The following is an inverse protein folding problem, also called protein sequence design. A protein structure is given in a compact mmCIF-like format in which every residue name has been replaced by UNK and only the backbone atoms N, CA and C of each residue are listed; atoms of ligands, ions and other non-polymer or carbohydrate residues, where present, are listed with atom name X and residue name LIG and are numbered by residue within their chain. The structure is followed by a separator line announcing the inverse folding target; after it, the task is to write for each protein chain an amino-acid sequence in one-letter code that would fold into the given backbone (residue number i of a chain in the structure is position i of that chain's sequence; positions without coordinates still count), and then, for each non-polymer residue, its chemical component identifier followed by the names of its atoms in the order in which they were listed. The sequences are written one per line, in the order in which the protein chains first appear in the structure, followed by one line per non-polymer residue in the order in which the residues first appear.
data_IF_554494224841
#
_entry.id   IF_554494224841
#
_cell.length_a   1.000
_cell.length_b   1.000
_cell.length_c   1.000
_cell.angle_alpha   90.00
_cell.angle_beta   90.00
_cell.angle_gamma   90.00
#
_symmetry.space_group_name_H-M   'P 1'
#
loop_
_entity.id
_entity.type
_entity.pdbx_description
1 polymer ?
#
# COMPACT_ATOMS: atom_id res chain seq x y z
N UNK A 1 16.84 3.07 -24.24
CA UNK A 1 16.44 2.48 -22.78
C UNK A 1 15.33 2.66 -22.62
N UNK A 2 14.21 1.91 -22.02
CA UNK A 2 13.12 2.73 -21.27
C UNK A 2 13.69 3.79 -20.30
N UNK A 3 12.47 4.66 -20.28
CA UNK A 3 12.49 6.08 -19.32
C UNK A 3 11.35 6.05 -18.62
N UNK A 4 10.22 5.53 -18.92
CA UNK A 4 8.68 5.98 -18.21
C UNK A 4 8.07 4.78 -18.36
N UNK A 5 7.85 4.33 -16.77
CA UNK A 5 7.58 3.04 -16.91
C UNK A 5 5.68 3.06 -16.24
N UNK A 6 4.91 2.74 -16.65
CA UNK A 6 3.34 2.66 -17.19
C UNK A 6 3.24 0.89 -16.03
N UNK A 7 2.35 1.01 -14.88
CA UNK A 7 2.71 0.13 -14.03
C UNK A 7 0.79 0.09 -13.93
N UNK A 8 -0.19 -0.64 -13.82
CA UNK A 8 -1.42 -0.83 -13.80
C UNK A 8 -1.55 -1.68 -12.79
N UNK A 9 -1.88 -1.20 -11.19
CA UNK A 9 -2.26 -2.15 -10.35
C UNK A 9 -3.93 -2.00 -10.17
N UNK A 10 -4.20 -3.41 -9.34
CA UNK A 10 -5.85 -4.10 -9.08
C UNK A 10 -5.70 -4.16 -7.27
N UNK A 11 -5.20 -3.67 -6.92
CA UNK A 11 -5.18 -3.96 -5.37
C UNK A 11 -5.01 -5.41 -4.95
N UNK A 12 -4.84 -6.49 -6.03
CA UNK A 12 -4.47 -7.75 -5.66
C UNK A 12 -2.99 -7.58 -4.88
N UNK A 13 -2.62 -8.95 -4.31
CA UNK A 13 -1.24 -9.46 -3.96
C UNK A 13 -0.23 -9.43 -5.08
N UNK A 14 -0.58 -10.15 -6.58
CA UNK A 14 0.42 -10.09 -7.56
C UNK A 14 0.22 -9.07 -7.93
N UNK A 15 -0.26 -8.21 -8.19
CA UNK A 15 -0.18 -6.52 -8.96
C UNK A 15 0.73 -6.12 -7.89
N UNK A 16 0.65 -6.21 -6.33
CA UNK A 16 2.16 -5.52 -5.42
C UNK A 16 3.19 -5.87 -5.65
N UNK A 17 3.20 -7.44 -6.19
CA UNK A 17 4.52 -7.66 -6.41
C UNK A 17 5.27 -7.22 -7.79
N UNK A 18 4.26 -7.12 -8.90
CA UNK A 18 4.22 -6.19 -9.58
C UNK A 18 4.73 -4.75 -9.78
N UNK A 19 4.56 -3.98 -8.48
CA UNK A 19 4.61 -2.80 -8.44
C UNK A 19 6.37 -2.88 -7.93
N UNK A 20 6.89 -3.39 -7.00
CA UNK A 20 7.84 -3.94 -6.36
C UNK A 20 8.75 -4.13 -7.99
N UNK A 21 8.91 -5.16 -8.56
CA UNK A 21 9.80 -5.27 -9.63
C UNK A 21 9.63 -4.48 -10.29
N UNK A 22 8.57 -3.52 -10.94
CA UNK A 22 8.52 -2.45 -11.56
C UNK A 22 9.25 -1.46 -11.29
N UNK A 23 9.02 -1.37 -10.07
CA UNK A 23 10.01 -0.02 -8.85
C UNK A 23 11.44 -0.25 -9.23
N UNK A 24 12.10 -1.44 -8.87
CA UNK A 24 13.08 -2.06 -8.63
C UNK A 24 14.15 -2.21 -10.28
N UNK A 25 13.27 -2.41 -11.52
CA UNK A 25 13.29 -2.41 -13.05
C UNK A 25 13.80 -0.74 -13.63
N UNK A 26 12.62 0.21 -12.82
CA UNK A 26 13.01 1.71 -12.87
C UNK A 26 14.36 2.46 -12.27
N UNK A 27 14.55 1.76 -11.03
CA UNK A 27 15.76 2.22 -10.37
C UNK A 27 17.16 1.81 -11.40
N UNK A 28 16.99 0.23 -11.68
CA UNK A 28 18.26 0.10 -12.62
C UNK A 28 18.33 0.90 -14.18
N UNK A 29 16.88 1.49 -14.39
CA UNK A 29 17.16 2.06 -15.23
C UNK A 29 17.29 3.76 -15.53
N UNK A 30 17.43 4.41 -14.26
CA UNK A 30 17.14 5.43 -14.18
C UNK A 30 15.47 6.44 -14.66
N UNK A 31 14.54 5.31 -14.38
CA UNK A 31 13.25 5.55 -15.21
C UNK A 31 12.54 6.13 -14.10
N UNK A 32 11.19 6.93 -14.65
CA UNK A 32 10.33 7.27 -13.54
C UNK A 32 9.01 6.54 -13.63
N UNK A 33 8.25 6.49 -12.90
CA UNK A 33 6.98 5.65 -12.80
C UNK A 33 5.79 6.01 -13.10
N UNK A 34 4.32 5.91 -13.47
CA UNK A 34 3.45 5.92 -13.11
C UNK A 34 2.75 4.76 -12.88
N UNK A 35 1.79 4.85 -11.82
CA UNK A 35 0.87 4.07 -11.34
C UNK A 35 -0.28 4.20 -12.14
N UNK A 36 -0.99 3.16 -12.12
CA UNK A 36 -2.36 3.58 -12.78
C UNK A 36 -3.56 2.28 -12.15
N UNK A 37 -4.47 2.71 -11.96
CA UNK A 37 -5.57 2.26 -11.29
C UNK A 37 -6.84 2.08 -12.11
N UNK A 38 -6.91 1.18 -12.86
CA UNK A 38 -8.73 1.81 -13.57
C UNK A 38 -9.55 0.27 -12.80
N UNK A 39 -10.40 1.47 -11.73
CA UNK A 39 -11.55 1.02 -11.09
C UNK A 39 -13.03 0.23 -12.01
N UNK A 40 -13.21 -1.05 -11.44
CA UNK A 40 -14.76 -1.29 -12.33
C UNK A 40 -15.80 -0.22 -12.09
N UNK A 41 -16.16 0.05 -13.25
CA UNK A 41 -18.10 0.92 -13.00
C UNK A 41 -19.03 -0.03 -11.92
N UNK A 42 -18.63 -0.02 -11.06
CA UNK A 42 -19.20 -0.37 -9.75
C UNK A 42 -20.66 0.06 -9.56
N UNK A 43 -21.18 1.05 -10.20
CA UNK A 43 -22.31 1.81 -10.30
C UNK A 43 -23.30 1.02 -11.40
N UNK A 44 -22.72 0.69 -12.23
CA UNK A 44 -22.97 -0.44 -13.66
C UNK A 44 -23.19 -1.60 -13.10
N UNK A 45 -23.05 -2.31 -11.47
CA UNK A 45 -23.21 -3.71 -11.10
C UNK A 45 -24.61 -3.45 -10.34
N UNK A 46 -25.06 -4.76 -10.29
CA UNK A 46 -26.22 -4.66 -10.20
C UNK A 46 -26.66 -4.34 -8.49
N UNK A 47 -25.30 -4.94 -7.68
CA UNK A 47 -25.41 -4.53 -6.04
C UNK A 47 -24.74 -3.33 -5.75
N UNK A 48 -24.24 -2.71 -6.73
CA UNK A 48 -23.38 -1.49 -6.80
C UNK A 48 -24.31 -0.23 -7.25
N UNK A 49 -25.25 -0.76 -8.27
CA UNK A 49 -26.37 0.03 -8.58
C UNK A 49 -27.47 0.20 -7.22
N UNK A 50 -27.57 -0.57 -6.74
CA UNK A 50 -28.38 -0.34 -5.04
C UNK A 50 -28.13 0.54 -4.45
N UNK A 51 -26.97 0.27 -3.95
CA UNK A 51 -25.76 1.10 -3.17
C UNK A 51 -25.76 2.61 -3.72
N UNK A 52 -25.56 2.83 -4.99
CA UNK A 52 -25.73 3.93 -5.64
C UNK A 52 -27.25 4.60 -5.17
N UNK A 53 -28.09 4.17 -5.64
CA UNK A 53 -29.43 4.62 -5.57
C UNK A 53 -30.08 4.95 -4.20
N UNK A 54 -29.31 3.68 -2.99
CA UNK A 54 -29.47 4.00 -2.04
C UNK A 54 -28.59 5.10 -0.71
N UNK A 55 -27.49 5.42 -0.94
CA UNK A 55 -26.73 6.43 -0.82
C UNK A 55 -25.58 7.00 -1.93
N UNK A 56 -25.58 7.51 -2.89
CA UNK A 56 -24.37 8.15 -3.69
C UNK A 56 -23.52 8.45 -2.79
N UNK A 57 -23.53 9.29 -1.61
CA UNK A 57 -22.12 10.01 -1.06
C UNK A 57 -21.62 8.50 -0.51
N UNK A 58 -21.88 7.40 0.16
CA UNK A 58 -21.27 6.09 0.81
C UNK A 58 -20.86 5.35 -0.46
N UNK A 59 -21.32 5.41 -1.16
CA UNK A 59 -20.69 4.67 -2.62
C UNK A 59 -19.62 5.34 -3.16
N UNK A 60 -19.59 6.61 -3.37
CA UNK A 60 -18.30 7.12 -3.73
C UNK A 60 -17.57 7.58 -2.73
N UNK A 61 -17.65 7.28 -1.31
CA UNK A 61 -16.61 7.08 -0.14
C UNK A 61 -16.18 6.10 -0.65
N UNK A 62 -16.73 4.82 -1.21
CA UNK A 62 -16.31 2.93 -0.75
C UNK A 62 -15.31 3.21 -1.73
N UNK A 63 -15.76 3.06 -3.26
CA UNK A 63 -15.08 3.05 -4.19
C UNK A 63 -14.04 4.06 -4.99
N UNK A 64 -13.63 5.52 -4.00
CA UNK A 64 -12.56 6.30 -3.94
C UNK A 64 -11.89 6.01 -2.85
N UNK A 65 -12.08 5.49 -1.89
CA UNK A 65 -11.63 4.64 -1.15
C UNK A 65 -10.81 3.89 -1.09
N UNK A 66 -11.21 2.64 -1.92
CA UNK A 66 -10.37 1.44 -1.96
C UNK A 66 -9.09 2.03 -3.59
N UNK A 67 -9.88 2.81 -4.14
CA UNK A 67 -8.79 3.56 -5.25
C UNK A 67 -7.96 4.21 -4.48
N UNK A 68 -7.94 5.14 -3.81
CA UNK A 68 -6.34 5.97 -2.70
C UNK A 68 -5.83 5.05 -2.42
N UNK A 69 -6.18 4.36 -1.28
CA UNK A 69 -5.27 2.86 -0.97
C UNK A 69 -4.66 2.17 -1.38
N UNK A 70 -5.10 1.53 -3.06
CA UNK A 70 -4.11 1.14 -3.78
C UNK A 70 -2.51 1.78 -4.26
N UNK A 71 -3.54 3.25 -5.27
CA UNK A 71 -2.16 4.05 -5.30
C UNK A 71 -1.22 4.08 -3.85
N UNK A 72 -1.93 5.04 -3.20
CA UNK A 72 -1.14 5.63 -1.98
C UNK A 72 -0.04 3.91 -1.77
N UNK A 73 -0.57 3.02 -1.71
CA UNK A 73 0.42 1.83 -1.10
C UNK A 73 1.66 1.54 -2.38
N UNK A 74 1.00 1.56 -3.54
CA UNK A 74 2.46 1.90 -4.54
C UNK A 74 2.88 2.82 -4.88
N UNK A 75 2.30 3.94 -4.11
CA UNK A 75 3.47 5.12 -4.49
C UNK A 75 4.49 5.32 -3.10
N UNK A 76 4.09 4.50 -2.03
CA UNK A 76 5.29 4.01 -0.97
C UNK A 76 6.21 3.55 -1.35
N UNK A 77 5.93 2.54 -2.00
CA UNK A 77 7.35 1.86 -2.65
C UNK A 77 8.18 2.75 -3.56
N UNK A 78 7.93 3.35 -4.79
CA UNK A 78 8.36 3.83 -5.53
C UNK A 78 9.68 5.27 -4.79
N UNK A 79 8.61 6.08 -3.33
CA UNK A 79 9.04 6.76 -2.42
C UNK A 79 9.96 6.15 -2.15
N UNK A 80 10.07 5.47 -1.10
CA UNK A 80 11.20 4.14 -0.73
C UNK A 80 12.35 3.98 -1.43
N UNK A 81 11.89 3.78 -2.85
CA UNK A 81 13.32 3.82 -3.65
C UNK A 81 13.66 5.36 -4.41
N UNK A 82 13.34 6.05 -3.83
CA UNK A 82 13.45 7.34 -4.14
C UNK A 82 13.66 7.13 -6.35
N UNK A 83 11.97 7.00 -6.41
CA UNK A 83 11.74 6.95 -7.76
C UNK A 83 10.82 7.93 -7.69
N UNK A 84 11.06 8.52 -8.95
CA UNK A 84 9.72 9.45 -9.44
C UNK A 84 8.72 8.89 -10.07
N UNK A 85 7.64 9.59 -9.64
CA UNK A 85 6.59 8.40 -10.01
C UNK A 85 5.27 9.55 -10.23
N UNK A 86 4.26 9.45 -10.49
CA UNK A 86 2.58 9.55 -10.80
C UNK A 86 2.09 8.35 -10.38
N UNK A 87 0.58 9.25 -9.93
CA UNK A 87 -0.66 8.29 -9.88
C UNK A 87 -1.66 9.20 -10.82
N UNK A 88 -2.63 7.83 -11.34
CA UNK A 88 -3.66 7.72 -11.93
C UNK A 88 -4.63 7.14 -12.13
N UNK A 89 -5.61 6.92 -11.57
CA UNK A 89 -6.84 6.51 -11.89
C UNK A 89 -8.16 6.97 -12.96
N UNK A 90 -8.54 5.90 -13.37
CA UNK A 90 -9.87 5.90 -14.10
C UNK A 90 -10.73 5.17 -14.02
N UNK A 91 -12.51 5.08 -13.40
CA UNK A 91 -13.33 4.10 -13.54
C UNK A 91 -13.76 3.83 -14.71
N UNK A 92 -13.65 2.83 -15.28
CA UNK A 92 -14.46 2.45 -16.74
C UNK A 92 -14.27 0.54 -16.46
N UNK A 93 -15.21 0.33 -17.34
CA UNK A 93 -15.68 -1.33 -17.39
C UNK A 93 -14.41 -2.00 -18.49
N UNK A 94 -12.97 -1.03 -18.65
CA UNK A 94 -12.70 -1.61 -19.95
C UNK A 94 -11.04 -1.09 -19.30
N UNK A 95 -10.63 -1.70 -18.46
CA UNK A 95 -9.38 -1.54 -17.64
C UNK A 95 -8.47 -1.42 -19.09
N UNK A 96 -8.69 -2.45 -19.68
CA UNK A 96 -7.14 -2.47 -20.57
C UNK A 96 -7.24 -1.01 -21.83
N UNK A 97 -7.80 -0.23 -21.80
CA UNK A 97 -8.64 0.52 -22.83
C UNK A 97 -8.00 1.65 -21.87
N UNK A 98 -8.05 2.07 -20.64
CA UNK A 98 -7.46 2.64 -20.12
C UNK A 98 -6.04 2.76 -19.57
N UNK A 99 -5.57 1.54 -19.86
CA UNK A 99 -4.33 1.34 -19.60
C UNK A 99 -3.30 2.04 -20.86
N UNK A 100 -4.03 1.33 -21.80
CA UNK A 100 -3.22 1.83 -22.91
C UNK A 100 -3.49 3.26 -23.13
N UNK A 101 -4.57 3.29 -23.05
CA UNK A 101 -4.49 5.42 -23.63
C UNK A 101 -3.48 6.39 -22.05
N UNK A 102 -4.10 5.71 -20.75
CA UNK A 102 -2.62 6.42 -19.69
C UNK A 102 -1.54 6.44 -20.46
N UNK A 103 -1.40 5.27 -20.88
CA UNK A 103 0.05 4.73 -21.18
C UNK A 103 0.23 6.12 -22.54
N UNK A 104 -0.54 6.00 -23.46
CA UNK A 104 -0.04 7.22 -24.20
C UNK A 104 -0.11 8.64 -23.86
N UNK A 105 -1.23 9.28 -22.84
CA UNK A 105 -1.06 10.43 -22.09
C UNK A 105 -0.30 11.14 -21.76
N UNK A 106 0.66 9.66 -20.59
CA UNK A 106 1.35 10.24 -19.99
C UNK A 106 3.25 10.07 -20.47
N UNK A 107 3.03 9.68 -22.25
CA UNK A 107 4.42 9.14 -23.20
C UNK A 107 4.80 8.51 -22.00
N UNK A 108 4.15 7.03 -21.35
CA UNK A 108 5.11 5.96 -21.43
C UNK A 108 6.12 5.03 -22.41
N UNK A 109 6.94 4.84 -21.99
CA UNK A 109 7.54 3.62 -23.06
C UNK A 109 7.36 2.13 -22.76
N UNK A 110 7.23 1.72 -21.56
CA UNK A 110 6.87 0.29 -21.17
C UNK A 110 5.45 0.42 -20.71
N UNK A 111 5.04 -0.71 -20.38
CA UNK A 111 3.71 -1.14 -19.32
C UNK A 111 4.62 -2.76 -19.04
N UNK A 112 4.55 -2.52 -17.80
CA UNK A 112 5.13 -3.73 -16.63
C UNK A 112 3.47 -4.22 -15.88
N UNK A 113 3.03 -5.08 -16.38
CA UNK A 113 2.45 -5.81 -15.81
C UNK A 113 2.22 -6.75 -15.43
N UNK A 114 1.31 -7.29 -14.45
CA UNK A 114 1.19 -8.78 -13.80
C UNK A 114 0.04 -9.39 -14.84
N UNK A 115 0.37 -11.18 -14.74
CA UNK A 115 -0.97 -11.51 -15.51
C UNK A 115 -1.67 -12.47 -13.85
N UNK A 116 -2.54 -12.02 -14.05
CA UNK A 116 -3.56 -13.36 -13.15
C UNK A 116 -4.06 -14.66 -14.33
N UNK A 117 -3.47 -15.57 -13.63
CA UNK A 117 -3.41 -16.76 -14.56
C UNK A 117 -5.06 -17.04 -14.60
N UNK A 118 -4.80 -17.96 -15.75
CA UNK A 118 -6.61 -18.71 -15.57
C UNK A 118 -6.60 -19.79 -14.69
N UNK A 119 -7.32 -19.66 -13.52
CA UNK A 119 -7.40 -21.35 -13.00
C UNK A 119 -8.51 -22.05 -13.77
N UNK A 120 -7.53 -22.78 -13.96
CA UNK A 120 -8.63 -24.22 -14.65
C UNK A 120 -9.21 -24.68 -14.91
N UNK A 121 -10.19 -24.71 -15.88
CA UNK A 121 -11.12 -25.48 -16.21
C UNK A 121 -11.70 -25.17 -17.67
N UNK A 122 -11.50 -25.78 -18.60
CA UNK A 122 -12.64 -25.48 -20.31
C UNK A 122 -13.31 -23.69 -20.69
N UNK A 123 -12.55 -23.59 -21.23
CA UNK A 123 -13.30 -22.45 -22.64
C UNK A 123 -12.53 -20.85 -23.03
N UNK A 124 -11.85 -21.26 -23.61
CA UNK A 124 -12.01 -20.23 -25.03
C UNK A 124 -12.97 -19.79 -24.90
N UNK A 125 -12.92 -18.77 -24.45
CA UNK A 125 -13.89 -17.64 -25.18
C UNK A 125 -13.71 -15.84 -23.62
N UNK A 126 -12.78 -16.07 -22.87
CA UNK A 126 -12.57 -14.48 -22.18
C UNK A 126 -11.28 -14.12 -22.53
N UNK A 127 -10.84 -13.17 -22.96
CA UNK A 127 -9.54 -12.79 -23.39
C UNK A 127 -8.87 -11.88 -22.51
N UNK A 128 -7.85 -12.17 -21.71
CA UNK A 128 -7.64 -11.35 -20.31
C UNK A 128 -7.11 -10.12 -20.46
N UNK A 129 -7.08 -9.21 -19.31
CA UNK A 129 -6.68 -7.99 -19.62
C UNK A 129 -5.73 -7.51 -20.35
N UNK A 130 -4.24 -8.20 -20.06
CA UNK A 130 -3.18 -9.03 -20.20
C UNK A 130 -3.15 -8.81 -21.37
N UNK A 131 -3.52 -9.70 -22.21
CA UNK A 131 -3.60 -9.87 -23.51
C UNK A 131 -4.71 -8.90 -25.08
N UNK A 132 -5.42 -8.62 -23.90
CA UNK A 132 -6.28 -6.98 -24.81
C UNK A 132 -5.10 -5.99 -24.90
N UNK A 133 -4.39 -6.15 -23.84
CA UNK A 133 -3.04 -4.54 -23.60
C UNK A 133 -2.22 -4.94 -24.34
N UNK A 134 -1.62 -6.38 -24.51
CA UNK A 134 -0.67 -7.06 -25.46
C UNK A 134 -1.12 -6.52 -26.93
N UNK A 135 -2.42 -6.88 -27.35
CA UNK A 135 -2.83 -6.48 -28.75
C UNK A 135 -2.60 -4.96 -29.49
N UNK A 136 -3.22 -4.22 -27.85
CA UNK A 136 -3.74 -2.63 -28.43
C UNK A 136 -2.28 -1.91 -28.23
N UNK A 137 -1.27 -2.08 -27.34
CA UNK A 137 -0.58 -1.22 -26.73
C UNK A 137 0.55 -0.87 -27.78
N UNK A 138 0.54 0.77 -28.31
CA UNK A 138 1.68 1.14 -29.09
C UNK A 138 3.18 1.31 -28.25
N UNK A 139 3.45 0.65 -27.17
CA UNK A 139 5.16 0.52 -26.46
C UNK A 139 5.21 -0.92 -26.03
N UNK A 140 6.34 -1.15 -25.48
CA UNK A 140 6.82 -2.62 -24.93
C UNK A 140 6.25 -3.31 -23.66
N UNK A 141 5.56 -4.49 -23.91
CA UNK A 141 4.74 -4.92 -23.00
C UNK A 141 5.87 -5.91 -22.04
N UNK A 142 6.31 -5.74 -20.47
CA UNK A 142 6.74 -6.82 -19.70
C UNK A 142 5.84 -6.85 -19.09
N UNK A 143 5.50 -8.72 -18.81
CA UNK A 143 4.51 -9.44 -18.44
C UNK A 143 5.51 -10.54 -17.30
N UNK A 144 5.72 -9.86 -15.87
CA UNK A 144 6.73 -10.04 -14.60
C UNK A 144 6.06 -11.16 -13.97
N UNK A 145 5.22 -11.87 -13.93
CA UNK A 145 4.15 -12.92 -13.24
C UNK A 145 3.58 -13.32 -14.05
N UNK A 146 2.77 -14.37 -14.56
CA UNK A 146 1.24 -14.90 -14.35
C UNK A 146 1.34 -15.82 -13.72
N UNK A 147 0.30 -15.85 -13.08
CA UNK A 147 0.12 -16.97 -11.77
C UNK A 147 0.04 -18.25 -11.99
N UNK A 148 1.40 -18.96 -11.45
CA UNK A 148 1.29 -20.21 -12.14
C UNK A 148 -0.02 -20.76 -11.32
N UNK A 149 -0.20 -21.81 -11.59
CA UNK A 149 -0.65 -22.86 -11.39
C UNK A 149 -0.32 -23.60 -10.02
N UNK A 150 1.36 -23.03 -9.56
CA UNK A 150 2.07 -23.45 -8.60
C UNK A 150 1.39 -23.09 -7.82
N UNK A 151 0.81 -22.99 -6.21
CA UNK A 151 0.63 -21.50 -5.19
C UNK A 151 2.01 -21.22 -4.66
N UNK A 152 2.19 -20.30 -3.95
CA UNK A 152 2.70 -19.52 -3.71
C UNK A 152 3.59 -20.82 -2.43
N UNK A 153 4.62 -20.33 -2.22
CA UNK A 153 5.09 -21.58 -1.30
C UNK A 153 5.07 -20.61 0.54
N UNK A 154 5.28 -21.07 1.19
CA UNK A 154 4.95 -20.66 2.43
C UNK A 154 6.14 -19.61 2.89
N UNK A 155 6.88 -19.28 2.24
CA UNK A 155 7.46 -18.20 2.88
C UNK A 155 7.11 -16.90 1.66
N UNK A 156 6.85 -17.17 0.23
CA UNK A 156 6.33 -16.06 -0.06
C UNK A 156 4.80 -15.59 0.50
N UNK A 157 4.38 -16.32 0.64
CA UNK A 157 2.73 -16.13 1.72
C UNK A 157 2.75 -15.24 2.61
N UNK A 158 3.97 -16.09 4.20
CA UNK A 158 4.32 -15.19 5.13
C UNK A 158 5.00 -13.74 4.94
N UNK A 159 6.05 -13.45 3.86
CA UNK A 159 6.89 -12.55 3.68
C UNK A 159 5.78 -11.82 3.12
N UNK A 160 4.98 -12.10 1.91
CA UNK A 160 4.39 -10.93 1.30
C UNK A 160 3.30 -10.66 2.06
N UNK A 161 2.61 -11.39 3.61
CA UNK A 161 2.14 -10.54 4.68
C UNK A 161 2.48 -9.49 4.90
N UNK A 162 3.96 -9.27 5.51
CA UNK A 162 4.24 -8.33 5.76
C UNK A 162 4.81 -7.37 5.77
N UNK A 163 4.93 -7.72 3.66
CA UNK A 163 5.73 -6.57 3.09
C UNK A 163 4.19 -5.87 2.64
N UNK A 164 3.43 -5.86 2.89
CA UNK A 164 1.68 -5.38 2.51
C UNK A 164 1.58 -4.65 3.91
N UNK A 165 1.44 -4.98 5.13
CA UNK A 165 1.51 -4.51 6.29
C UNK A 165 2.84 -3.54 6.45
N UNK A 166 4.05 -3.62 5.97
CA UNK A 166 5.09 -2.46 5.35
C UNK A 166 4.55 -1.34 4.73
N UNK A 167 3.91 -1.32 3.24
CA UNK A 167 3.41 -0.58 2.73
C UNK A 167 2.52 -0.08 3.64
N UNK A 168 1.43 -0.39 4.22
CA UNK A 168 0.47 0.20 5.10
C UNK A 168 1.01 1.26 5.67
N UNK A 169 2.01 0.60 6.65
CA UNK A 169 2.90 1.42 7.73
C UNK A 169 3.63 2.43 7.27
N UNK A 170 4.17 2.72 5.76
CA UNK A 170 4.81 3.43 5.28
C UNK A 170 4.27 4.47 4.70
N UNK A 171 2.57 4.45 4.08
CA UNK A 171 1.87 5.04 4.00
C UNK A 171 1.74 6.32 5.09
N UNK A 172 1.19 5.76 6.29
CA UNK A 172 1.10 6.40 7.65
C UNK A 172 2.74 6.95 8.06
N UNK A 173 3.48 6.42 8.13
CA UNK A 173 4.70 7.69 8.19
C UNK A 173 5.26 8.49 6.97
N UNK A 174 4.78 8.35 5.90
CA UNK A 174 4.76 9.77 5.46
C UNK A 174 3.96 10.31 5.68
N UNK A 175 2.45 10.11 5.28
CA UNK A 175 1.92 11.45 6.01
C UNK A 175 1.67 11.64 7.17
N UNK A 176 2.26 11.15 8.54
CA UNK A 176 2.79 11.31 9.64
C UNK A 176 4.00 12.91 8.98
N UNK A 177 4.75 11.99 8.05
CA UNK A 177 5.69 13.83 7.84
C UNK A 177 5.31 14.73 7.35
N UNK A 178 4.52 14.56 6.29
CA UNK A 178 3.42 15.72 5.83
C UNK A 178 3.23 16.73 7.20
N UNK A 179 2.00 15.80 7.89
CA UNK A 179 1.17 16.51 9.01
C UNK A 179 2.29 17.49 9.75
N UNK A 180 3.46 16.79 10.32
CA UNK A 180 4.57 17.38 10.58
C UNK A 180 5.26 18.53 10.00
N UNK A 181 4.98 19.04 8.88
CA UNK A 181 5.31 20.14 8.36
C UNK A 181 4.54 21.09 8.41
N UNK A 182 2.81 20.38 7.94
CA UNK A 182 1.99 21.41 8.44
C UNK A 182 1.40 21.85 9.61
N UNK A 183 1.56 20.92 10.66
CA UNK A 183 1.78 21.47 11.54
C UNK A 183 2.62 22.60 12.74
N UNK A 184 4.10 23.04 11.99
CA UNK A 184 4.81 23.40 11.94
C UNK A 184 4.29 24.60 11.54
N UNK A 185 3.42 24.77 10.49
CA UNK A 185 3.35 25.84 9.97
C UNK A 185 2.04 26.74 10.59
N UNK A 186 1.54 25.90 11.43
CA UNK A 186 0.15 26.25 12.32
C UNK A 186 -1.05 26.04 12.37
N UNK A 187 -0.67 25.17 10.98
CA UNK A 187 -2.18 24.41 10.48
C UNK A 187 -2.99 23.68 11.87
N UNK A 188 -3.50 23.94 12.64
CA UNK A 188 -4.50 23.09 13.76
C UNK A 188 -5.36 21.84 13.03
N UNK A 189 -5.65 22.06 11.58
CA UNK A 189 -6.43 20.94 10.62
C UNK A 189 -6.07 19.74 11.12
N UNK A 190 -4.41 19.33 10.95
CA UNK A 190 -3.96 18.66 10.58
C UNK A 190 -3.55 17.60 12.53
N UNK A 191 -3.98 18.23 13.16
CA UNK A 191 -3.69 17.83 14.51
C UNK A 191 -4.76 16.29 14.77
N UNK A 192 -6.25 16.64 14.24
CA UNK A 192 -7.08 15.36 14.69
C UNK A 192 -6.56 14.38 13.64
N UNK A 193 -5.91 14.43 12.08
CA UNK A 193 -5.18 13.43 11.22
C UNK A 193 -3.96 12.69 12.54
N UNK A 194 -3.69 13.35 12.86
CA UNK A 194 -1.98 12.84 13.82
C UNK A 194 -2.46 11.94 14.82
N UNK A 195 -3.75 12.36 15.54
CA UNK A 195 -4.48 11.82 16.58
C UNK A 195 -4.85 10.19 15.68
N UNK A 196 -5.80 10.20 14.69
CA UNK A 196 -5.78 8.75 13.94
C UNK A 196 -4.90 8.10 13.53
N UNK A 197 -3.65 8.77 12.92
CA UNK A 197 -2.48 8.05 12.82
C UNK A 197 -1.37 7.55 14.16
N UNK A 198 -1.71 7.87 15.41
CA UNK A 198 -1.72 7.59 16.60
C UNK A 198 -2.24 6.74 17.15
N UNK A 199 -3.20 6.71 17.10
CA UNK A 199 -4.51 5.55 17.42
C UNK A 199 -4.38 4.25 16.62
N UNK A 200 -3.79 4.66 15.10
CA UNK A 200 -3.09 3.37 14.45
C UNK A 200 -2.08 2.53 14.61
N UNK A 201 -1.03 3.62 15.17
CA UNK A 201 0.14 2.70 15.39
C UNK A 201 -0.05 1.94 16.57
N UNK A 202 -0.55 2.21 17.75
CA UNK A 202 -0.73 1.99 18.87
C UNK A 202 -1.61 0.54 18.90
N UNK A 203 -2.48 0.56 17.79
CA UNK A 203 -3.31 -0.53 17.86
C UNK A 203 -2.70 -1.88 16.70
N UNK A 204 -2.32 -1.23 15.33
CA UNK A 204 -1.60 -2.29 14.36
C UNK A 204 -0.75 -2.39 14.66
N UNK A 205 0.34 -1.63 14.33
CA UNK A 205 2.36 -2.09 14.55
C UNK A 205 2.62 -2.56 16.43
N UNK A 206 2.15 -1.97 17.05
CA UNK A 206 2.10 -2.65 18.46
C UNK A 206 1.81 -3.87 19.17
N UNK A 207 0.26 -4.36 18.50
CA UNK A 207 -0.72 -5.25 19.26
C UNK A 207 -0.69 -6.54 18.04
N UNK A 208 -0.35 -6.44 16.79
CA UNK A 208 -0.80 -6.82 16.11
C UNK A 208 0.68 -7.21 14.83
N UNK A 209 1.31 -6.89 14.34
CA UNK A 209 2.54 -6.44 13.88
C UNK A 209 3.56 -6.50 14.31
N UNK A 210 4.16 -6.28 15.26
CA UNK A 210 5.12 -6.70 15.99
C UNK A 210 5.27 -7.65 16.91
N UNK A 211 4.29 -8.26 17.31
CA UNK A 211 3.87 -9.45 18.05
C UNK A 211 3.78 -10.75 17.52
N UNK A 212 3.56 -10.44 15.60
CA UNK A 212 3.77 -11.40 14.70
C UNK A 212 4.69 -11.80 14.22
N UNK A 213 5.81 -10.62 14.34
CA UNK A 213 7.40 -11.10 13.80
C UNK A 213 8.06 -11.35 15.46
N UNK A 214 8.16 -11.13 16.34
CA UNK A 214 8.65 -11.33 17.46
C UNK A 214 8.48 -12.74 18.09
N UNK A 215 6.86 -13.78 17.64
CA UNK A 215 6.73 -14.49 18.58
C UNK A 215 6.73 -15.21 17.23
N UNK A 216 6.78 -15.07 16.12
CA UNK A 216 6.97 -16.24 14.85
C UNK A 216 8.32 -16.00 14.26
N UNK A 217 8.08 -15.01 13.54
CA UNK A 217 9.14 -14.96 12.41
C UNK A 217 10.81 -14.68 13.17
N UNK A 218 11.09 -14.28 14.23
CA UNK A 218 12.32 -13.68 15.25
C UNK A 218 11.99 -14.99 16.02
N UNK A 219 11.42 -15.68 16.52
CA UNK A 219 11.67 -16.91 17.82
C UNK A 219 12.39 -18.43 16.65
N UNK A 220 11.46 -18.31 15.41
CA UNK A 220 12.29 -19.49 14.64
C UNK A 220 13.39 -19.09 14.20
N UNK A 221 13.69 -17.91 13.29
CA UNK A 221 15.03 -17.97 13.24
C UNK A 221 16.23 -17.72 14.28
N UNK A 222 15.85 -17.31 15.85
CA UNK A 222 16.76 -17.64 16.64
C UNK A 222 16.95 -18.82 16.99
N UNK A 223 15.92 -20.23 16.87
CA UNK A 223 15.83 -21.57 17.20
C UNK A 223 16.87 -21.89 15.96
N UNK A 224 16.77 -20.99 14.57
CA UNK A 224 18.06 -21.56 13.44
C UNK A 224 19.47 -21.42 13.75
N UNK A 225 20.12 -20.36 13.67
CA UNK A 225 20.83 -19.80 13.65
C UNK A 225 21.45 -18.31 15.03
N UNK A 226 22.47 -18.29 15.15
CA UNK A 226 22.74 -17.39 16.37
C UNK A 226 23.33 -15.90 15.59
N UNK A 227 23.65 -15.84 14.23
CA UNK A 227 24.12 -15.16 13.16
C UNK A 227 23.01 -13.71 13.16
N UNK A 228 21.47 -14.02 13.70
CA UNK A 228 20.46 -13.40 13.40
C UNK A 228 20.81 -12.38 15.24
N UNK A 229 21.00 -12.80 15.99
CA UNK A 229 20.88 -12.48 17.56
C UNK A 229 21.15 -11.10 17.73
N UNK A 230 22.23 -10.02 17.33
CA UNK A 230 22.48 -8.68 17.23
C UNK A 230 20.93 -7.99 16.81
N UNK A 231 21.04 -8.55 15.45
CA UNK A 231 20.05 -7.36 14.54
C UNK A 231 18.68 -7.76 15.18
N UNK A 232 18.17 -9.04 15.69
CA UNK A 232 16.98 -9.20 16.49
C UNK A 232 16.57 -8.16 17.71
N UNK A 233 17.96 -8.99 18.55
CA UNK A 233 18.06 -7.64 19.37
C UNK A 233 18.07 -5.94 19.40
N UNK A 234 18.24 -6.04 18.12
CA UNK A 234 18.61 -4.27 18.07
C UNK A 234 16.93 -4.08 17.43
N UNK A 235 16.18 -4.34 16.78
CA UNK A 235 15.01 -4.28 16.07
C UNK A 235 13.72 -4.50 17.29
N UNK A 236 14.12 -5.22 18.49
CA UNK A 236 13.48 -5.37 19.31
C UNK A 236 13.40 -3.80 20.43
N UNK A 237 14.41 -3.52 20.51
CA UNK A 237 14.47 -2.17 21.24
C UNK A 237 14.60 -1.04 20.19
N UNK A 238 14.53 -0.95 18.82
CA UNK A 238 13.86 -0.14 17.71
C UNK A 238 12.12 -0.52 18.07
N UNK A 239 11.78 -1.63 18.56
CA UNK A 239 10.10 -1.37 18.85
C UNK A 239 9.61 -0.71 20.36
N UNK A 240 10.87 -1.31 21.27
CA UNK A 240 10.72 -0.16 22.36
C UNK A 240 10.51 1.47 22.67
N UNK A 241 11.59 1.74 21.64
CA UNK A 241 11.48 3.05 21.24
C UNK A 241 10.33 3.70 20.60
N UNK A 242 10.25 2.66 19.62
CA UNK A 242 8.68 3.15 19.02
C UNK A 242 7.91 3.66 19.77
N UNK A 243 7.33 2.80 20.62
CA UNK A 243 6.18 2.69 21.73
C UNK A 243 6.39 3.91 22.65
N UNK A 244 7.57 4.21 22.91
CA UNK A 244 8.17 5.61 23.73
C UNK A 244 7.72 6.27 22.89
N UNK A 245 8.11 6.71 21.87
CA UNK A 245 8.10 7.94 20.69
C UNK A 245 6.65 8.06 20.49
N UNK A 246 5.71 6.73 20.22
CA UNK A 246 3.86 6.83 20.04
C UNK A 246 3.56 8.00 21.20
N UNK A 247 3.73 7.01 22.83
CA UNK A 247 3.15 7.99 24.45
C UNK A 247 3.26 9.49 23.93
N UNK A 248 4.91 10.02 23.82
CA UNK A 248 5.35 11.16 23.80
C UNK A 248 4.44 12.06 22.85
N UNK A 249 4.56 11.17 21.59
CA UNK A 249 3.45 12.52 20.56
C UNK A 249 2.11 12.34 20.91
N UNK A 250 1.75 11.41 21.52
CA UNK A 250 0.30 11.09 22.08
C UNK A 250 0.03 12.29 23.15
N UNK A 251 0.76 12.61 23.84
CA UNK A 251 0.72 13.24 25.12
C UNK A 251 0.64 14.70 24.70
N UNK A 252 1.98 15.23 23.44
CA UNK A 252 2.07 16.25 23.07
C UNK A 252 0.76 17.17 22.29
N UNK A 253 0.00 15.51 21.41
CA UNK A 253 -1.34 16.29 20.71
C UNK A 253 -2.40 16.46 22.03
N UNK A 254 -2.31 15.59 22.86
CA UNK A 254 -3.21 15.69 23.86
C UNK A 254 -3.52 17.16 24.54
N UNK A 255 -2.01 17.73 24.78
CA UNK A 255 -1.58 18.94 25.83
C UNK A 255 -1.71 20.06 24.48
N UNK A 256 -1.72 19.94 23.20
CA UNK A 256 -1.83 20.70 21.67
C UNK A 256 -3.58 20.95 21.83
N UNK A 257 -4.60 19.75 21.54
CA UNK A 257 -5.63 20.07 21.27
C UNK A 257 -6.43 20.75 22.03
N UNK A 258 -5.87 20.88 23.43
CA UNK A 258 -6.30 21.38 25.08
C UNK A 258 -6.13 22.70 25.28
N UNK A 259 -4.60 22.91 24.52
CA UNK A 259 -4.06 24.18 24.43
C UNK A 259 -4.79 25.15 23.58
N UNK A 260 -5.68 24.47 22.25
CA UNK A 260 -6.15 25.05 21.44
C UNK A 260 -5.16 25.95 20.51
N UNK A 261 -3.40 25.07 20.50
CA UNK A 261 -2.54 24.94 19.66
C UNK A 261 -1.67 23.99 19.33
N UNK A 262 -0.47 23.98 18.79
CA UNK A 262 0.07 22.88 19.07
C UNK A 262 1.46 23.56 19.88
N UNK A 263 1.80 22.44 20.68
CA UNK A 263 2.90 22.59 21.62
C UNK A 263 4.36 22.53 21.35
N UNK A 264 5.06 22.75 21.76
CA UNK A 264 6.98 23.09 20.82
C UNK A 264 7.24 21.64 21.01
N UNK A 265 7.98 21.25 19.39
CA UNK A 265 8.66 20.08 19.43
C UNK A 265 7.31 19.05 19.05
N UNK A 266 6.07 19.15 18.93
CA UNK A 266 5.30 18.07 18.50
C UNK A 266 6.14 17.84 16.87
N UNK A 267 6.30 18.98 16.24
CA UNK A 267 6.66 18.57 14.70
C UNK A 267 7.72 17.88 14.68
N UNK A 268 9.06 18.06 14.92
CA UNK A 268 10.58 16.85 15.85
C UNK A 268 9.69 15.80 15.79
N UNK A 269 8.91 15.44 17.07
CA UNK A 269 9.15 14.59 17.38
C UNK A 269 7.60 13.55 16.62
N UNK A 270 6.78 13.90 15.88
CA UNK A 270 6.31 13.24 14.96
C UNK A 270 7.18 13.23 13.78
N UNK A 271 8.32 13.47 13.05
CA UNK A 271 8.67 13.50 12.05
C UNK A 271 10.03 12.59 12.67
N UNK A 272 11.11 12.43 13.84
CA UNK A 272 11.22 11.62 14.14
C UNK A 272 10.82 10.34 14.26
N UNK A 273 9.47 9.88 14.98
CA UNK A 273 8.58 8.96 14.70
C UNK A 273 8.86 8.38 13.54
N UNK A 274 8.15 9.01 12.10
CA UNK A 274 7.83 8.74 11.39
C UNK A 274 9.17 8.20 10.64
N UNK A 275 10.48 8.93 10.85
CA UNK A 275 11.85 8.60 10.25
C UNK A 275 12.46 6.85 10.54
N UNK A 276 11.95 6.90 11.92
CA UNK A 276 12.37 5.83 12.34
C UNK A 276 11.49 4.57 12.29
N UNK A 277 10.12 4.88 12.29
CA UNK A 277 9.22 3.83 11.38
C UNK A 277 9.32 3.70 9.98
N UNK A 278 10.63 3.93 9.28
CA UNK A 278 10.67 4.00 7.65
C UNK A 278 12.33 3.16 7.89
N UNK A 279 13.13 3.53 8.58
CA UNK A 279 13.93 3.09 8.91
C UNK A 279 13.95 1.55 9.34
N UNK A 280 13.30 1.45 10.31
CA UNK A 280 12.84 -0.30 10.85
C UNK A 280 12.33 -1.02 9.77
N UNK A 281 11.22 -0.67 9.39
CA UNK A 281 10.95 -1.52 8.01
C UNK A 281 11.76 -1.67 6.68
N UNK A 282 12.76 -0.60 6.54
CA UNK A 282 13.66 -1.11 5.32
C UNK A 282 14.93 -1.78 6.44
N UNK A 283 15.10 -1.95 7.93
CA UNK A 283 16.31 -2.98 8.24
C UNK A 283 15.13 -4.46 8.38
N UNK A 284 14.12 -4.59 8.51
CA UNK A 284 13.23 -6.10 8.52
C UNK A 284 13.76 -6.53 6.83
N UNK A 285 13.25 -5.68 5.70
CA UNK A 285 13.35 -6.13 4.52
C UNK A 285 14.59 -6.41 4.00
N UNK A 286 15.43 -5.63 4.25
CA UNK A 286 16.84 -5.91 3.51
C UNK A 286 17.73 -7.02 4.29
N UNK A 287 17.41 -6.76 5.72
CA UNK A 287 18.69 -8.17 6.78
C UNK A 287 18.05 -8.82 6.54
N UNK A 288 16.76 -8.87 7.29
CA UNK A 288 15.79 -9.65 8.52
C UNK A 288 15.69 -10.85 7.22
N UNK A 289 14.39 -10.64 6.71
CA UNK A 289 13.71 -11.54 5.80
C UNK A 289 14.91 -12.57 4.57
N UNK A 290 16.25 -11.71 4.39
CA UNK A 290 17.41 -12.60 3.80
C UNK A 290 17.71 -13.30 4.15
N UNK A 291 18.22 -13.26 5.55
CA UNK A 291 18.81 -13.59 6.90
C UNK A 291 17.78 -14.81 7.26
N UNK A 292 16.51 -14.90 7.20
CA UNK A 292 15.25 -15.98 7.73
C UNK A 292 15.28 -16.34 6.84
N UNK A 293 14.94 -16.30 5.02
CA UNK A 293 15.12 -17.03 3.48
C UNK A 293 16.12 -18.04 3.58
N UNK A 294 17.73 -17.73 4.31
CA UNK A 294 18.63 -18.25 4.20
C UNK A 294 18.91 -19.51 4.80
N UNK A 295 18.24 -19.07 6.43
CA UNK A 295 18.34 -20.50 7.64
C UNK A 295 16.70 -20.97 7.90
N UNK A 296 15.54 -20.48 7.85
CA UNK A 296 14.22 -21.06 7.81
C UNK A 296 13.96 -22.12 7.53
N UNK A 297 13.45 -23.34 7.31
CA UNK A 297 13.07 -24.48 6.80
C UNK A 297 11.54 -24.41 5.96
N UNK A 298 11.15 -25.30 5.06
CA UNK A 298 9.92 -25.09 4.90
C UNK A 298 8.83 -25.75 6.01
N UNK A 299 9.21 -26.28 7.11
CA UNK A 299 8.57 -26.36 8.06
C UNK A 299 8.39 -25.23 9.12
N UNK A 300 9.18 -24.71 9.18
CA UNK A 300 9.02 -23.16 9.81
C UNK A 300 8.41 -22.13 9.22
N UNK A 301 8.95 -22.32 7.90
CA UNK A 301 7.85 -20.88 6.71
C UNK A 301 6.01 -21.37 6.63
N UNK A 302 6.23 -22.77 7.22
CA UNK A 302 4.63 -23.46 6.67
C UNK A 302 3.68 -22.98 8.19
N UNK A 303 4.39 -22.96 9.20
CA UNK A 303 3.97 -22.40 10.81
C UNK A 303 3.90 -20.96 11.07
N UNK A 304 5.13 -20.46 10.20
CA UNK A 304 4.81 -18.74 10.21
C UNK A 304 3.46 -18.29 9.69
N UNK A 305 3.56 -18.77 8.19
CA UNK A 305 2.21 -18.42 7.21
C UNK A 305 1.14 -18.97 7.88
N UNK A 306 1.08 -19.85 8.58
CA UNK A 306 -0.07 -20.21 9.25
C UNK A 306 -0.67 -19.44 10.46
N UNK A 307 0.05 -19.16 11.12
CA UNK A 307 0.18 -18.37 11.86
C UNK A 307 -0.28 -16.69 11.39
N UNK A 308 0.69 -16.45 11.03
CA UNK A 308 0.48 -14.77 10.24
C UNK A 308 -1.53 -14.89 9.43
N UNK A 309 -1.60 -15.84 8.67
CA UNK A 309 -3.01 -15.93 8.63
C UNK A 309 -3.76 -15.81 9.11
N UNK A 310 -4.14 -16.74 10.54
CA UNK A 310 -4.92 -16.93 11.52
C UNK A 310 -5.11 -15.30 12.37
N UNK A 311 -3.74 -14.68 12.52
CA UNK A 311 -4.64 -13.35 13.02
C UNK A 311 -4.94 -12.54 12.23
N UNK A 312 -5.61 -13.15 10.76
CA UNK A 312 -6.73 -12.03 10.45
C UNK A 312 -8.08 -12.34 11.17
N UNK A 313 -8.40 -13.05 12.04
CA UNK A 313 -9.18 -13.84 12.68
C UNK A 313 -9.65 -13.67 14.05
N UNK A 314 -8.44 -13.02 14.47
CA UNK A 314 -8.53 -13.01 15.96
C UNK A 314 -9.24 -12.05 16.63
N UNK A 315 -10.47 -11.84 17.38
CA UNK A 315 -10.72 -11.24 18.44
C UNK A 315 -9.97 -10.70 19.37
N UNK A 316 -9.43 -9.69 19.63
CA UNK A 316 -8.62 -9.23 20.87
C UNK A 316 -9.60 -7.75 21.43
N UNK A 317 -9.39 -7.74 22.50
CA UNK A 317 -10.37 -6.07 22.81
C UNK A 317 -9.90 -5.01 22.45
N UNK A 318 -9.32 -4.92 21.47
CA UNK A 318 -8.78 -3.45 20.42
C UNK A 318 -9.58 -3.22 19.33
N UNK A 319 -9.76 -2.46 18.49
CA UNK A 319 -10.42 -1.95 17.19
C UNK A 319 -10.44 -3.39 16.62
N UNK A 320 -11.72 -3.92 15.97
CA UNK A 320 -11.31 -5.03 15.09
C UNK A 320 -10.55 -4.50 13.96
N UNK A 321 -10.59 -5.73 13.22
CA UNK A 321 -9.28 -5.67 11.42
C UNK A 321 -10.22 -4.63 10.66
N UNK A 322 -12.06 -4.53 10.73
CA UNK A 322 -12.62 -4.06 10.10
C UNK A 322 -12.43 -2.05 10.30
N UNK A 323 -12.49 -1.97 11.40
CA UNK A 323 -11.67 -0.82 12.24
C UNK A 323 -10.41 0.10 11.71
N UNK A 324 -10.08 -1.27 11.83
CA UNK A 324 -8.14 -0.80 11.70
C UNK A 324 -8.27 -0.43 9.82
N UNK A 325 -8.54 -1.13 8.69
CA UNK A 325 -9.18 -0.49 7.59
C UNK A 325 -9.96 0.42 7.25
N UNK A 326 -10.70 0.69 7.95
CA UNK A 326 -11.12 1.99 7.72
C UNK A 326 -10.64 3.30 8.24
N UNK A 327 -10.02 3.28 9.62
CA UNK A 327 -8.72 3.84 9.87
C UNK A 327 -7.64 4.27 9.01
N UNK A 328 -7.20 3.21 8.23
CA UNK A 328 -6.17 3.24 7.40
C UNK A 328 -6.57 3.89 5.75
N UNK A 329 -7.51 3.90 5.49
CA UNK A 329 -8.57 4.26 4.64
C UNK A 329 -8.65 5.83 4.53
N UNK A 330 -9.03 6.06 6.04
CA UNK A 330 -9.28 7.21 6.40
C UNK A 330 -7.53 8.10 6.56
N UNK A 331 -7.21 7.81 6.67
CA UNK A 331 -6.05 8.31 6.53
C UNK A 331 -5.46 8.18 5.41
N UNK A 332 -5.52 6.93 4.15
CA UNK A 332 -5.35 6.99 2.87
C UNK A 332 -5.51 7.89 2.36
N UNK A 333 -7.36 8.20 1.92
CA UNK A 333 -7.66 9.33 1.48
C UNK A 333 -7.22 10.60 1.87
N UNK A 334 -7.22 11.36 3.47
CA UNK A 334 -6.33 12.36 3.57
C UNK A 334 -4.90 12.83 3.07
N UNK A 335 -4.45 11.07 2.51
CA UNK A 335 -2.81 11.81 2.00
C UNK A 335 -3.17 11.67 0.56
N UNK A 336 -4.12 10.68 0.03
CA UNK A 336 -3.91 10.86 -1.77
C UNK A 336 -4.50 12.34 -2.19
N UNK A 337 -4.85 13.10 -1.24
CA UNK A 337 -5.34 14.53 -1.74
C UNK A 337 -4.17 15.18 -2.56
N UNK A 338 -3.24 15.19 -3.11
CA UNK A 338 -2.20 16.78 -3.55
C UNK A 338 -2.31 17.97 -2.86
N UNK A 339 -1.96 18.05 -2.09
CA UNK A 339 -1.67 19.50 -1.72
C UNK A 339 -0.83 20.05 -2.90
N UNK A 340 -1.36 21.34 -3.85
CA UNK A 340 -0.82 21.65 -5.56
C UNK A 340 -0.62 20.68 -6.59
N UNK A 341 -1.86 21.11 -7.30
CA UNK A 341 -1.42 21.71 -8.70
C UNK A 341 -0.81 20.30 -9.60
N UNK A 342 -0.83 18.95 -9.29
CA UNK A 342 -0.63 17.71 -10.60
C UNK A 342 -1.33 16.63 -10.03
N UNK A 343 -2.75 16.91 -9.79
CA UNK A 343 -3.46 16.03 -9.42
C UNK A 343 -4.12 14.46 -10.13
N UNK A 344 -4.48 13.74 -9.55
CA UNK A 344 -4.84 12.40 -10.12
C UNK A 344 -6.24 13.36 -11.43
N UNK A 345 -5.76 13.17 -12.90
CA UNK A 345 -6.85 13.74 -13.57
C UNK A 345 -8.01 12.67 -13.53
N UNK A 346 -8.91 12.73 -12.98
CA UNK A 346 -10.25 12.45 -13.18
C UNK A 346 -10.72 12.72 -14.04
N UNK A 347 -10.79 12.56 -15.52
CA UNK A 347 -12.06 13.14 -16.83
C UNK A 347 -13.21 12.22 -17.07
N UNK A 348 -14.20 13.62 -16.25
CA UNK A 348 -15.36 13.08 -16.25
C UNK A 348 -16.03 12.44 -17.68
N UNK A 349 -16.58 11.40 -17.88
CA UNK A 349 -17.30 10.84 -19.15
C UNK A 349 -17.97 11.93 -19.45
N UNK A 350 -18.06 12.08 -21.03
CA UNK A 350 -18.69 13.25 -21.49
C UNK A 350 -20.12 12.23 -21.67
N UNK A 351 -21.54 12.52 -21.20
CA UNK A 351 -22.57 12.27 -21.19
C UNK A 351 -22.84 12.66 -23.03
N UNK A 352 -23.41 11.43 -23.58
CA UNK A 352 -23.71 11.75 -25.11
C UNK A 352 -25.37 12.12 -25.07
N UNK A 353 -25.29 13.66 -25.18
CA UNK A 353 -26.63 13.91 -26.11
C UNK A 353 -27.19 13.48 -26.75
N UNK A 354 -28.04 12.55 -27.03
CA UNK A 354 -28.54 12.53 -28.29
C UNK A 354 -29.58 13.54 -28.76
N UNK A 355 -29.43 14.12 -29.57
CA UNK A 355 -30.11 15.28 -29.95
C UNK A 355 -31.18 14.80 -30.49
N UNK A 356 -32.88 15.48 -30.51
CA UNK A 356 -34.02 15.18 -31.51
C UNK A 356 -33.76 15.58 -32.26
N UNK A 357 -33.70 15.34 -33.56
CA UNK A 357 -34.91 15.63 -34.73
C UNK A 357 -34.63 14.67 -35.80
#
# INVERSE_FOLDING_TARGET
MYQHILVPIDGTSISDLNVERAVELAVRLGARVTFVHASADVAASGDGALIHAVSPDSFADMAVGDTNVVLTKASAVARAAGVSYQLASRTSGHADEVIVELARQFACDLIVMASHGTKGLSGWLHRTTTERVLRRAAVAVLVTRVESTLPLTASERALGILREEHRSLAVVAHAMRRAAVAVAQLDSSELELLVGMIAYMRGFPQQEHHPKEELHLHHHLRARTTLAEPLLASLEEQHQREYALVGEVDQMLKQSLSAGRQVEGLSEAVETLARELLAHIGKEEREVFPLAQAHLSDADWTDIAAAFAANTDTPLEALSHEDFRALFRRIANLVAVPATGEGVLASGGETSASSKN
#
